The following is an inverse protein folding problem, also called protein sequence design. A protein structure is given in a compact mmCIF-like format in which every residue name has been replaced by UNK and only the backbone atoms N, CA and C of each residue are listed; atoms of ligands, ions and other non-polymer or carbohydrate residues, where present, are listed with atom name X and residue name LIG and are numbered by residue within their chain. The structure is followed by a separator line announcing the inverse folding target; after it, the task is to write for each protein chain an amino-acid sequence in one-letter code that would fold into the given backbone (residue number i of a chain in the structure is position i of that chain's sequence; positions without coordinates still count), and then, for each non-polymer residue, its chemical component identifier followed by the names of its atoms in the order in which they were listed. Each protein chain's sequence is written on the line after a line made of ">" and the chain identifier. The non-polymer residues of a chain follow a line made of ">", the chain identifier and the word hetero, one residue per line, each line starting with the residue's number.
data_IF_810580315492
#
_entry.id   IF_810580315492
#
_cell.length_a   1.000
_cell.length_b   1.000
_cell.length_c   1.000
_cell.angle_alpha   90.00
_cell.angle_beta   90.00
_cell.angle_gamma   90.00
#
_symmetry.space_group_name_H-M   'P 1'
#
loop_
_entity.id
_entity.type
_entity.pdbx_description
1 polymer ?
#
# COMPACT_ATOMS: atom_id res chain seq x y z
N UNK A 1 11.99 -26.30 6.48
CA UNK A 1 10.83 -26.69 6.27
C UNK A 1 9.69 -25.88 7.07
N UNK A 2 9.27 -24.78 6.46
CA UNK A 2 7.92 -24.24 7.30
C UNK A 2 6.47 -24.25 6.08
N UNK A 3 6.60 -25.43 5.81
CA UNK A 3 5.05 -26.10 5.46
C UNK A 3 3.68 -26.26 6.17
N UNK A 4 3.14 -26.31 6.12
CA UNK A 4 1.43 -26.18 6.93
C UNK A 4 1.14 -25.04 8.00
N UNK A 5 0.91 -24.09 7.17
CA UNK A 5 -0.55 -23.42 8.12
C UNK A 5 -1.73 -23.25 7.15
N UNK A 6 -2.38 -24.67 7.37
CA UNK A 6 -3.28 -24.54 6.07
C UNK A 6 -4.82 -24.29 6.93
N UNK A 7 -4.55 -23.65 7.99
CA UNK A 7 -6.69 -22.93 7.96
C UNK A 7 -7.26 -21.93 7.99
N UNK A 8 -7.12 -21.57 6.73
CA UNK A 8 -7.38 -20.08 5.75
C UNK A 8 -8.71 -20.45 5.39
N UNK A 9 -9.80 -20.36 6.18
CA UNK A 9 -11.19 -20.31 5.96
C UNK A 9 -11.49 -19.10 5.12
N UNK A 10 -12.26 -19.10 3.79
CA UNK A 10 -12.27 -17.98 3.11
C UNK A 10 -13.83 -18.21 2.74
N UNK A 11 -14.86 -16.78 3.27
CA UNK A 11 -16.09 -16.51 3.00
C UNK A 11 -16.14 -16.10 1.74
N UNK A 12 -17.05 -16.03 0.95
CA UNK A 12 -17.64 -15.39 -0.13
C UNK A 12 -19.03 -14.45 -0.38
N UNK A 13 -18.33 -13.10 0.25
CA UNK A 13 -19.85 -12.19 0.36
C UNK A 13 -19.94 -11.68 -1.45
N UNK A 14 -21.51 -11.49 -1.25
CA UNK A 14 -21.81 -10.56 -2.97
C UNK A 14 -21.96 -9.19 -2.60
N UNK A 15 -21.97 -8.86 -1.58
CA UNK A 15 -22.44 -7.39 -1.46
C UNK A 15 -21.62 -6.84 -0.01
N UNK A 16 -21.48 -5.55 -0.04
CA UNK A 16 -21.02 -4.69 0.83
C UNK A 16 -21.74 -4.33 2.00
N UNK A 17 -22.99 -4.79 2.09
CA UNK A 17 -23.82 -4.93 3.46
C UNK A 17 -23.58 -6.46 4.25
N UNK A 18 -23.42 -7.72 3.13
CA UNK A 18 -22.86 -8.87 3.63
C UNK A 18 -21.71 -8.38 3.90
N UNK A 19 -20.63 -7.99 3.40
CA UNK A 19 -19.01 -7.72 4.41
C UNK A 19 -18.86 -6.91 5.50
N UNK A 20 -20.07 -6.20 5.54
CA UNK A 20 -19.85 -5.25 6.93
C UNK A 20 -20.51 -6.07 7.87
N UNK A 21 -21.71 -6.63 7.85
CA UNK A 21 -22.37 -7.11 8.72
C UNK A 21 -21.45 -8.83 8.65
N UNK A 22 -21.06 -9.70 8.26
CA UNK A 22 -20.25 -10.59 7.95
C UNK A 22 -18.75 -9.95 9.21
N UNK A 23 -18.12 -9.46 8.52
CA UNK A 23 -17.56 -8.75 9.86
C UNK A 23 -17.73 -8.82 11.41
N UNK A 24 -18.75 -8.10 11.48
CA UNK A 24 -19.16 -8.16 12.67
C UNK A 24 -19.36 -9.06 13.75
N UNK A 25 -20.31 -10.18 12.62
CA UNK A 25 -20.50 -11.72 13.64
C UNK A 25 -19.37 -12.15 13.63
N UNK A 26 -17.94 -11.95 12.65
CA UNK A 26 -16.80 -12.60 12.85
C UNK A 26 -16.45 -11.88 14.17
N UNK A 27 -16.43 -10.87 14.65
CA UNK A 27 -15.64 -10.02 15.65
C UNK A 27 -16.53 -10.71 17.37
N UNK A 28 -18.03 -10.60 16.92
CA UNK A 28 -19.10 -11.55 18.26
C UNK A 28 -18.56 -13.26 18.44
N UNK A 29 -18.31 -13.75 17.43
CA UNK A 29 -18.27 -14.96 17.84
C UNK A 29 -16.68 -14.94 18.14
N UNK A 30 -15.90 -14.56 17.45
CA UNK A 30 -14.07 -14.97 18.26
C UNK A 30 -14.38 -13.76 19.12
N UNK A 31 -15.16 -13.04 19.77
CA UNK A 31 -14.73 -12.35 20.88
C UNK A 31 -13.63 -12.34 21.69
N UNK A 32 -12.96 -11.06 20.82
CA UNK A 32 -11.70 -11.08 21.23
C UNK A 32 -11.50 -10.03 22.50
N UNK A 33 -10.36 -10.42 23.35
CA UNK A 33 -9.73 -9.37 24.36
C UNK A 33 -9.14 -8.28 24.41
N UNK A 34 -8.34 -8.63 22.57
CA UNK A 34 -7.47 -7.36 22.44
C UNK A 34 -7.66 -7.10 20.80
N UNK A 35 -7.86 -6.82 20.23
CA UNK A 35 -7.75 -5.87 18.82
C UNK A 35 -6.77 -5.08 18.39
N UNK A 36 -5.86 -4.89 17.89
CA UNK A 36 -4.89 -4.26 17.25
C UNK A 36 -4.81 -4.30 15.45
N UNK A 37 -4.19 -2.56 15.01
CA UNK A 37 -3.91 -2.81 13.88
C UNK A 37 -3.16 -1.63 14.19
N UNK A 38 -2.83 -0.68 12.73
CA UNK A 38 -1.92 0.12 12.31
C UNK A 38 -3.20 1.27 11.94
N UNK A 39 -2.76 2.45 12.79
CA UNK A 39 -4.00 3.43 11.73
C UNK A 39 -5.20 3.41 12.20
N UNK A 40 -5.65 2.53 12.62
CA UNK A 40 -7.15 1.83 12.99
C UNK A 40 -8.22 2.77 13.18
N UNK A 41 -8.01 3.42 14.11
CA UNK A 41 -8.68 4.58 14.52
C UNK A 41 -8.70 5.73 14.17
N UNK A 42 -7.60 6.04 13.28
CA UNK A 42 -7.58 7.56 12.00
C UNK A 42 -7.91 7.27 10.45
N UNK A 43 -8.43 5.71 10.64
CA UNK A 43 -8.67 5.19 9.02
C UNK A 43 -9.87 4.30 9.30
N UNK A 44 -9.60 2.78 9.39
CA UNK A 44 -10.08 1.26 9.43
C UNK A 44 -11.73 1.30 10.13
N UNK A 45 -11.68 2.29 11.50
CA UNK A 45 -12.93 2.25 12.29
C UNK A 45 -13.62 3.52 11.68
N UNK A 46 -13.27 4.13 11.14
CA UNK A 46 -14.36 5.80 10.64
C UNK A 46 -14.88 5.39 9.18
N UNK A 47 -13.86 4.59 8.68
CA UNK A 47 -14.47 4.30 7.29
C UNK A 47 -15.63 2.79 7.86
N UNK A 48 -15.33 2.19 8.27
CA UNK A 48 -16.30 0.72 8.48
C UNK A 48 -17.73 1.36 9.35
N UNK A 49 -17.25 2.40 10.10
CA UNK A 49 -18.46 3.02 10.82
C UNK A 49 -19.33 3.82 9.78
N UNK A 50 -19.09 4.57 9.47
CA UNK A 50 -19.67 5.90 7.75
C UNK A 50 -19.87 5.22 6.74
N UNK A 51 -19.42 4.06 6.45
CA UNK A 51 -20.14 3.24 5.71
C UNK A 51 -21.21 2.34 6.44
N UNK A 52 -21.14 1.82 7.41
CA UNK A 52 -22.52 1.01 8.31
C UNK A 52 -23.10 1.90 8.09
N UNK A 53 -23.35 3.26 8.75
CA UNK A 53 -24.46 4.35 8.73
C UNK A 53 -24.97 4.51 6.99
N UNK A 54 -23.77 5.00 6.44
CA UNK A 54 -24.33 5.15 4.66
C UNK A 54 -25.37 3.53 3.77
N UNK A 55 -25.09 2.19 4.62
CA UNK A 55 -25.66 1.38 4.21
C UNK A 55 -26.68 1.48 5.16
N UNK A 56 -27.10 2.15 6.23
CA UNK A 56 -28.34 1.90 7.10
C UNK A 56 -28.11 0.76 7.98
N UNK A 57 -26.91 0.28 8.07
CA UNK A 57 -26.83 -0.94 8.70
C UNK A 57 -26.69 -0.37 10.04
N UNK A 58 -25.97 0.49 10.27
CA UNK A 58 -25.35 0.91 11.43
C UNK A 58 -25.86 0.49 12.74
N UNK A 59 -26.95 0.86 12.67
CA UNK A 59 -27.99 -0.24 14.52
C UNK A 59 -27.93 -1.49 14.48
N UNK A 60 -27.99 -2.42 13.62
CA UNK A 60 -27.72 -3.62 13.41
C UNK A 60 -26.21 -4.14 13.41
N UNK A 61 -25.49 -3.20 13.11
CA UNK A 61 -24.05 -3.63 13.13
C UNK A 61 -23.61 -3.68 14.51
N UNK A 62 -23.98 -1.64 15.20
CA UNK A 62 -23.94 -1.66 16.47
C UNK A 62 -24.55 -2.65 17.67
N UNK A 63 -25.16 -3.11 17.11
CA UNK A 63 -25.79 -4.08 18.46
C UNK A 63 -25.23 -5.58 18.20
N UNK A 64 -25.06 -6.08 17.18
CA UNK A 64 -24.32 -7.27 16.91
C UNK A 64 -22.84 -7.24 17.36
N UNK A 65 -22.07 -6.26 17.61
CA UNK A 65 -20.70 -6.23 17.66
C UNK A 65 -20.35 -5.99 19.43
N UNK A 66 -21.39 -4.97 20.01
CA UNK A 66 -22.03 -4.85 21.36
C UNK A 66 -22.41 -5.92 22.12
N UNK A 67 -23.27 -6.90 21.26
CA UNK A 67 -23.98 -7.88 22.02
C UNK A 67 -25.27 -6.92 22.41
N UNK A 68 -25.44 -6.09 22.68
CA UNK A 68 -26.96 -5.04 23.26
C UNK A 68 -27.46 -4.48 22.33
N UNK A 69 -29.22 -4.58 22.50
CA UNK A 69 -29.96 -3.36 21.60
C UNK A 69 -29.62 -2.43 21.45
N UNK A 70 -28.97 -1.53 20.25
CA UNK A 70 -28.94 -0.50 20.16
C UNK A 70 -30.09 0.38 19.16
N UNK A 71 -30.99 1.49 19.22
CA UNK A 71 -31.98 1.73 18.81
C UNK A 71 -31.48 3.23 18.47
N UNK A 72 -30.34 3.47 18.13
CA UNK A 72 -30.18 4.81 17.57
C UNK A 72 -30.00 4.50 15.44
N UNK A 73 -29.64 5.66 15.16
CA UNK A 73 -29.13 5.19 13.33
C UNK A 73 -27.97 6.13 12.97
N UNK A 74 -27.43 7.33 13.72
CA UNK A 74 -26.21 7.61 13.66
C UNK A 74 -25.38 7.69 14.13
N UNK A 75 -24.00 7.73 13.99
CA UNK A 75 -22.39 7.54 15.14
C UNK A 75 -22.99 8.23 15.80
N UNK A 76 -23.81 9.67 16.17
CA UNK A 76 -24.14 10.10 17.52
C UNK A 76 -24.58 9.55 18.40
N UNK A 77 -25.88 9.28 18.00
CA UNK A 77 -26.74 8.33 18.35
C UNK A 77 -25.78 6.86 19.50
N UNK A 78 -24.66 6.37 18.86
CA UNK A 78 -23.58 5.54 19.06
C UNK A 78 -22.96 5.82 20.25
N UNK A 79 -22.92 6.96 21.20
CA UNK A 79 -21.79 7.60 21.79
C UNK A 79 -21.28 6.98 22.69
N UNK A 80 -21.84 5.77 23.51
CA UNK A 80 -21.35 5.12 24.37
C UNK A 80 -20.70 3.89 23.58
N UNK A 81 -21.07 3.59 22.80
CA UNK A 81 -20.54 2.64 22.31
C UNK A 81 -19.13 2.85 20.63
N UNK A 82 -19.27 4.11 20.79
CA UNK A 82 -18.35 4.86 19.68
C UNK A 82 -17.76 5.67 20.21
N UNK A 83 -16.91 5.81 20.38
CA UNK A 83 -15.88 6.45 20.70
C UNK A 83 -14.61 7.75 19.92
N UNK A 84 -15.10 8.73 20.22
CA UNK A 84 -13.87 9.89 19.07
C UNK A 84 -13.38 10.59 20.45
N UNK A 85 -12.00 10.21 20.78
CA UNK A 85 -10.51 11.17 21.38
C UNK A 85 -9.81 12.03 20.70
N UNK A 86 -9.77 12.87 21.24
CA UNK A 86 -8.13 13.38 20.98
C UNK A 86 -6.99 13.01 21.92
N UNK A 87 -5.66 12.35 21.61
CA UNK A 87 -5.00 11.60 22.29
C UNK A 87 -3.88 12.60 21.83
N UNK A 88 -3.47 12.78 22.96
CA UNK A 88 -2.02 14.06 23.08
C UNK A 88 -1.14 13.15 22.85
N UNK A 89 -0.12 13.28 21.86
CA UNK A 89 1.22 12.75 21.54
C UNK A 89 2.20 13.39 22.31
N UNK A 90 2.25 14.40 22.10
CA UNK A 90 3.00 15.81 22.87
C UNK A 90 2.16 16.92 23.24
N UNK A 91 3.18 18.03 23.92
CA UNK A 91 2.07 19.27 24.23
C UNK A 91 1.07 19.77 23.39
N UNK A 92 2.13 19.71 22.13
CA UNK A 92 1.40 20.62 20.90
C UNK A 92 0.76 19.76 19.93
N UNK A 93 1.05 18.39 20.22
CA UNK A 93 0.86 17.71 18.90
C UNK A 93 -0.46 16.44 19.26
N UNK A 94 -1.55 16.25 18.58
CA UNK A 94 -2.62 15.53 19.20
C UNK A 94 -2.98 14.09 18.09
N UNK A 95 -3.42 13.53 18.48
CA UNK A 95 -4.15 12.49 17.35
C UNK A 95 -5.66 11.95 17.39
N UNK A 96 -6.63 12.44 16.33
CA UNK A 96 -7.52 12.08 16.67
C UNK A 96 -8.55 10.75 16.21
N UNK A 97 -8.84 10.17 17.04
CA UNK A 97 -9.08 8.55 17.01
C UNK A 97 -10.40 8.34 17.26
N UNK A 98 -11.31 7.42 16.30
CA UNK A 98 -12.54 6.94 16.34
C UNK A 98 -12.35 5.67 16.85
N UNK A 99 -13.00 4.59 17.75
CA UNK A 99 -13.05 3.54 17.25
C UNK A 99 -14.57 3.24 18.27
N UNK A 100 -15.28 1.76 17.46
CA UNK A 100 -15.96 1.02 18.60
C UNK A 100 -15.45 0.59 19.32
N UNK A 101 -16.08 0.91 20.89
CA UNK A 101 -15.90 0.31 22.17
C UNK A 101 -16.77 -0.89 22.34
N UNK A 102 -15.58 -2.06 22.60
CA UNK A 102 -16.57 -3.14 23.04
C UNK A 102 -16.23 -3.55 24.78
N UNK A 103 -17.12 -3.54 25.44
CA UNK A 103 -16.86 -4.11 26.61
C UNK A 103 -16.24 -5.62 26.64
N UNK A 104 -14.87 -5.55 27.48
CA UNK A 104 -13.68 -6.61 27.59
C UNK A 104 -12.83 -6.42 25.92
N UNK A 105 -13.24 -5.88 25.63
CA UNK A 105 -12.20 -5.59 24.47
C UNK A 105 -11.20 -4.58 24.39
N UNK A 106 -10.10 -4.96 24.50
CA UNK A 106 -8.99 -3.36 24.35
C UNK A 106 -8.34 -3.65 22.94
N UNK A 107 -8.73 -2.29 22.45
CA UNK A 107 -8.04 -1.85 21.53
C UNK A 107 -6.99 -1.11 21.56
N UNK A 108 -5.75 -1.77 20.46
CA UNK A 108 -4.69 -0.85 20.20
C UNK A 108 -4.59 -0.46 18.97
N UNK A 109 -4.64 0.77 18.96
CA UNK A 109 -3.91 1.61 17.63
C UNK A 109 -2.05 1.64 17.74
N UNK A 110 -1.53 0.51 17.06
CA UNK A 110 0.11 0.28 17.20
C UNK A 110 0.57 1.97 16.54
N UNK A 111 0.21 2.53 15.57
CA UNK A 111 0.72 3.60 15.24
C UNK A 111 0.57 4.79 16.17
N UNK A 112 -0.60 5.25 17.41
CA UNK A 112 -0.66 6.07 18.08
C UNK A 112 0.18 5.63 19.10
N UNK A 113 0.62 4.65 19.59
CA UNK A 113 1.50 4.00 20.54
C UNK A 113 3.01 4.32 19.69
N UNK A 114 3.20 3.67 18.45
CA UNK A 114 4.82 4.21 18.12
C UNK A 114 4.79 5.80 17.98
N UNK A 115 3.88 6.77 17.71
CA UNK A 115 3.94 8.52 17.67
C UNK A 115 4.47 8.87 19.51
N UNK A 116 3.28 8.07 20.30
CA UNK A 116 3.80 7.80 22.20
C UNK A 116 5.18 7.52 22.23
N UNK A 117 5.71 6.77 21.59
CA UNK A 117 7.39 6.21 21.70
C UNK A 117 8.19 7.12 21.35
N UNK A 118 8.43 7.57 20.14
CA UNK A 118 8.95 8.31 19.13
C UNK A 118 8.08 10.01 18.76
N UNK A 119 8.49 10.50 19.95
CA UNK A 119 7.43 11.66 19.55
C UNK A 119 8.04 12.53 18.79
N UNK A 120 9.18 12.16 18.55
CA UNK A 120 10.16 13.16 17.79
C UNK A 120 10.36 12.98 16.43
N UNK A 121 9.38 11.76 15.92
CA UNK A 121 9.93 11.12 14.55
C UNK A 121 9.37 12.10 13.57
N UNK A 122 10.73 11.95 12.46
CA UNK A 122 9.79 12.46 11.10
C UNK A 122 8.83 12.26 10.18
N UNK A 123 8.20 10.63 10.48
CA UNK A 123 7.39 9.78 9.87
C UNK A 123 6.55 9.14 10.24
N UNK A 124 5.39 8.96 10.51
CA UNK A 124 4.43 8.40 10.90
C UNK A 124 3.74 6.80 9.94
N UNK A 125 4.57 6.65 9.06
CA UNK A 125 4.51 5.76 8.25
C UNK A 125 4.92 4.25 9.08
N UNK A 126 3.95 3.51 8.93
CA UNK A 126 3.93 1.80 9.41
C UNK A 126 5.72 1.07 8.45
N UNK A 127 6.31 1.56 7.25
CA UNK A 127 7.11 1.51 6.87
C UNK A 127 8.33 2.44 7.58
N UNK A 128 8.55 3.47 8.13
CA UNK A 128 9.29 3.97 8.54
C UNK A 128 9.44 3.42 10.24
N UNK A 129 8.63 3.00 11.13
CA UNK A 129 8.22 2.71 11.97
C UNK A 129 8.99 1.07 12.19
N UNK A 130 8.55 0.72 11.01
CA UNK A 130 9.57 -0.98 11.21
C UNK A 130 10.77 -0.55 10.62
N UNK A 131 11.46 0.27 10.02
CA UNK A 131 12.54 0.23 9.51
C UNK A 131 13.13 0.54 10.96
N UNK A 132 12.51 2.09 11.96
CA UNK A 132 13.47 2.51 13.06
C UNK A 132 13.67 1.51 14.08
N UNK A 133 12.43 0.23 13.87
CA UNK A 133 12.70 -1.01 15.34
C UNK A 133 13.26 -2.20 14.82
N UNK A 134 14.60 -1.65 14.27
CA UNK A 134 14.94 -3.30 13.02
C UNK A 134 14.01 -4.25 12.88
N UNK A 135 12.57 -4.18 12.24
CA UNK A 135 11.43 -5.04 12.30
C UNK A 135 12.32 -5.13 10.12
N UNK A 136 12.19 -6.08 9.85
CA UNK A 136 11.94 -6.57 8.41
C UNK A 136 10.27 -6.02 8.29
N UNK A 137 10.37 -5.36 7.14
CA UNK A 137 8.58 -4.81 6.35
C UNK A 137 8.24 -6.36 6.15
N UNK A 138 6.63 -7.05 6.16
CA UNK A 138 6.70 -7.98 5.24
C UNK A 138 7.05 -8.23 4.14
N UNK A 139 8.56 -9.02 4.08
CA UNK A 139 9.22 -9.69 2.73
C UNK A 139 8.12 -10.28 1.72
N UNK A 140 6.64 -9.94 1.33
CA UNK A 140 6.11 -11.05 0.26
C UNK A 140 6.60 -9.51 -0.91
N UNK A 141 7.41 -9.38 -1.41
CA UNK A 141 8.17 -9.07 -2.58
C UNK A 141 8.08 -10.28 -3.22
N UNK A 142 6.81 -10.66 -3.75
CA UNK A 142 7.11 -11.19 -4.87
C UNK A 142 7.42 -10.44 -5.85
N UNK A 143 8.34 -10.75 -6.58
CA UNK A 143 9.57 -9.34 -7.46
C UNK A 143 8.47 -8.89 -8.50
N UNK A 144 7.57 -9.39 -9.14
CA UNK A 144 6.63 -8.45 -9.46
C UNK A 144 5.78 -7.49 -8.69
N UNK A 145 5.51 -7.54 -7.32
CA UNK A 145 5.46 -6.40 -6.85
C UNK A 145 6.00 -5.24 -6.51
N UNK A 146 7.29 -4.93 -6.88
CA UNK A 146 7.98 -3.72 -7.10
C UNK A 146 7.59 -2.77 -7.94
N UNK A 147 6.58 -3.35 -8.98
CA UNK A 147 5.93 -2.62 -9.88
C UNK A 147 4.48 -2.26 -9.71
N UNK A 148 4.09 -2.39 -8.31
CA UNK A 148 3.03 -2.11 -7.88
C UNK A 148 2.40 -0.87 -8.06
N UNK A 149 1.99 -0.06 -9.01
CA UNK A 149 1.25 1.29 -8.51
C UNK A 149 -0.24 1.20 -7.86
N UNK A 150 -0.27 2.54 -7.19
CA UNK A 150 -1.44 2.52 -6.41
C UNK A 150 -2.14 4.11 -6.97
N UNK A 151 -2.91 3.71 -6.88
CA UNK A 151 -4.43 5.05 -7.44
C UNK A 151 -5.56 5.32 -6.18
N UNK A 152 -5.84 6.44 -6.24
CA UNK A 152 -7.28 6.83 -5.42
C UNK A 152 -8.13 7.41 -6.69
N UNK A 153 -9.36 6.68 -6.49
CA UNK A 153 -10.56 7.02 -7.83
C UNK A 153 -10.78 8.31 -6.78
N UNK A 154 -10.66 9.11 -7.88
CA UNK A 154 -11.68 10.79 -7.37
C UNK A 154 -12.26 11.12 -8.33
N UNK A 155 -13.92 10.97 -8.77
CA UNK A 155 -14.55 11.30 -9.59
C UNK A 155 -14.23 13.06 -10.32
N UNK A 156 -14.16 13.28 -8.38
CA UNK A 156 -14.52 15.24 -8.96
C UNK A 156 -12.88 15.75 -9.45
N UNK A 157 -11.61 14.84 -9.36
CA UNK A 157 -10.63 15.52 -9.88
C UNK A 157 -10.45 14.70 -11.62
N UNK A 158 -9.24 15.52 -11.98
CA UNK A 158 -9.57 15.74 -13.65
C UNK A 158 -8.55 14.59 -14.01
N UNK A 159 -8.61 13.44 -12.97
CA UNK A 159 -7.25 12.62 -13.67
C UNK A 159 -7.88 11.47 -14.62
N UNK A 160 -7.88 12.06 -15.97
CA UNK A 160 -8.59 11.13 -16.66
C UNK A 160 -8.18 9.66 -17.27
N UNK A 161 -6.47 9.34 -16.35
CA UNK A 161 -6.28 8.18 -16.82
C UNK A 161 -7.27 7.16 -16.29
N UNK A 162 -7.08 7.60 -14.40
CA UNK A 162 -8.03 6.92 -13.50
C UNK A 162 -9.39 7.01 -13.46
N UNK A 163 -10.00 8.00 -14.35
CA UNK A 163 -11.27 7.95 -14.15
C UNK A 163 -11.98 7.18 -15.59
N UNK A 164 -11.57 6.93 -16.67
CA UNK A 164 -11.50 6.54 -17.82
C UNK A 164 -11.06 4.81 -17.40
N UNK A 165 -10.20 4.33 -16.79
CA UNK A 165 -9.63 3.02 -16.21
C UNK A 165 -11.13 2.96 -15.63
N UNK A 166 -11.47 3.66 -14.38
CA UNK A 166 -12.61 3.27 -13.54
C UNK A 166 -13.77 3.13 -14.55
N UNK A 167 -14.23 3.57 -15.53
CA UNK A 167 -15.33 3.30 -16.29
C UNK A 167 -15.39 2.50 -17.31
N UNK A 168 -14.47 2.04 -17.42
CA UNK A 168 -13.74 0.40 -18.30
C UNK A 168 -13.76 -0.20 -17.39
N UNK A 169 -13.40 -0.14 -16.74
CA UNK A 169 -13.94 -1.71 -14.96
C UNK A 169 -15.39 -1.47 -14.59
N UNK A 170 -16.54 -0.64 -14.66
CA UNK A 170 -17.68 -0.36 -14.43
C UNK A 170 -18.53 -1.36 -15.75
N UNK A 171 -17.79 -0.96 -16.91
CA UNK A 171 -18.64 -1.75 -18.01
C UNK A 171 -17.84 -3.48 -17.92
N UNK A 172 -17.34 -3.99 -17.45
CA UNK A 172 -17.03 -5.22 -16.90
C UNK A 172 -17.25 -5.62 -15.68
N UNK A 173 -18.57 -5.06 -14.99
CA UNK A 173 -19.10 -5.57 -13.38
C UNK A 173 -18.15 -4.93 -12.31
N UNK A 174 -17.01 -4.59 -12.80
CA UNK A 174 -15.83 -4.64 -11.67
C UNK A 174 -16.28 -2.95 -11.27
N UNK A 175 -17.14 -2.89 -9.96
CA UNK A 175 -17.13 -1.58 -9.24
C UNK A 175 -15.97 -1.33 -8.74
N UNK A 176 -15.45 0.31 -8.69
CA UNK A 176 -13.98 0.64 -7.88
C UNK A 176 -15.27 1.83 -7.45
N UNK A 177 -15.18 2.41 -5.73
CA UNK A 177 -15.91 3.52 -5.50
C UNK A 177 -14.86 4.60 -5.31
N UNK A 178 -15.22 6.02 -5.73
CA UNK A 178 -15.21 7.20 -4.99
C UNK A 178 -14.27 7.11 -3.40
N UNK A 179 -13.27 7.34 -3.72
CA UNK A 179 -12.41 7.35 -2.64
C UNK A 179 -11.54 6.38 -2.43
N UNK A 180 -12.25 4.90 -3.10
CA UNK A 180 -10.92 4.03 -2.61
C UNK A 180 -9.73 3.59 -3.57
N UNK A 181 -9.19 3.58 -3.23
CA UNK A 181 -7.43 3.04 -3.09
C UNK A 181 -7.37 1.52 -4.24
N UNK A 182 -7.11 1.67 -5.20
CA UNK A 182 -6.28 0.20 -5.83
C UNK A 182 -5.22 0.46 -6.42
N UNK A 183 -4.81 -1.26 -6.62
CA UNK A 183 -3.25 -1.46 -7.03
C UNK A 183 -3.56 -1.84 -8.28
N UNK A 184 -2.41 -1.22 -9.29
CA UNK A 184 -2.69 -2.19 -10.41
C UNK A 184 -1.41 -1.77 -10.88
N UNK A 185 -1.03 -2.56 -12.56
CA UNK A 185 0.14 -2.64 -13.02
C UNK A 185 -0.04 -1.53 -14.62
N UNK A 186 1.02 -1.25 -15.18
CA UNK A 186 0.81 -0.92 -16.57
C UNK A 186 1.94 -1.88 -17.14
N UNK A 187 0.45 -3.05 -18.15
CA UNK A 187 1.17 -3.52 -19.22
C UNK A 187 1.57 -3.38 -20.48
N UNK A 188 2.13 -4.67 -21.09
CA UNK A 188 2.55 -3.58 -22.62
C UNK A 188 1.05 -4.13 -23.38
N UNK A 189 1.01 -2.84 -24.22
CA UNK A 189 -0.35 -2.81 -25.20
C UNK A 189 0.15 -3.16 -26.92
N UNK A 190 -0.70 -3.95 -27.76
CA UNK A 190 -0.55 -3.95 -28.93
C UNK A 190 -0.46 -2.95 -29.82
N UNK A 191 -0.80 -2.11 -29.30
CA UNK A 191 -0.63 -0.04 -29.59
C UNK A 191 0.39 0.13 -29.19
N UNK A 192 1.00 0.69 -29.92
CA UNK A 192 2.60 1.79 -29.50
C UNK A 192 1.54 3.13 -28.58
N UNK A 193 0.83 3.59 -29.80
CA UNK A 193 -0.26 4.69 -28.92
C UNK A 193 -1.12 4.92 -28.08
N UNK A 194 -1.40 3.67 -27.42
CA UNK A 194 -2.05 3.31 -26.16
C UNK A 194 -2.40 4.20 -25.13
N UNK A 195 -3.74 4.55 -24.94
CA UNK A 195 -3.12 5.81 -23.58
C UNK A 195 -2.97 4.87 -22.61
N UNK A 196 -2.30 5.15 -21.39
CA UNK A 196 -2.20 4.90 -20.05
C UNK A 196 -2.97 4.19 -19.25
N UNK A 197 -4.80 4.44 -19.73
CA UNK A 197 -5.62 3.67 -19.06
C UNK A 197 -6.08 2.35 -19.76
N UNK A 198 -5.72 2.05 -20.71
CA UNK A 198 -6.03 1.19 -21.25
C UNK A 198 -4.62 -0.05 -21.39
N UNK A 199 -3.96 0.26 -20.74
CA UNK A 199 -2.40 -0.17 -20.31
C UNK A 199 -2.46 -0.61 -18.84
N UNK A 200 -3.34 -0.10 -17.81
CA UNK A 200 -3.71 -0.33 -16.13
C UNK A 200 -4.65 -1.73 -16.57
N UNK A 201 -4.15 -2.47 -15.45
CA UNK A 201 -4.91 -4.00 -15.33
C UNK A 201 -4.74 -3.89 -13.21
N UNK A 202 -5.97 -4.15 -12.44
CA UNK A 202 -5.81 -4.42 -11.60
C UNK A 202 -4.53 -5.71 -11.24
N UNK A 203 -3.76 -5.62 -9.96
CA UNK A 203 -3.19 -6.62 -9.80
C UNK A 203 -4.28 -7.84 -9.27
N UNK A 204 -4.98 -8.09 -9.43
CA UNK A 204 -6.03 -9.05 -9.02
C UNK A 204 -6.44 -9.63 -10.18
N UNK A 205 -6.01 -9.26 -11.52
CA UNK A 205 -6.58 -9.62 -12.76
C UNK A 205 -5.11 -9.71 -13.58
N UNK A 206 -4.02 -9.61 -13.16
CA UNK A 206 -2.67 -10.11 -13.93
C UNK A 206 -1.95 -11.54 -13.61
N UNK A 207 -2.07 -11.94 -14.88
CA UNK A 207 -1.65 -13.51 -15.89
C UNK A 207 -0.22 -13.35 -16.29
N UNK A 208 0.61 -13.03 -15.81
CA UNK A 208 2.45 -13.47 -15.91
C UNK A 208 2.36 -14.05 -17.28
N UNK A 209 1.83 -14.99 -17.68
CA UNK A 209 1.70 -15.65 -18.56
C UNK A 209 1.34 -15.23 -19.90
N UNK A 210 0.28 -14.28 -19.83
CA UNK A 210 -0.32 -13.66 -20.46
C UNK A 210 -0.39 -12.20 -20.69
N UNK A 211 0.37 -11.64 -19.52
CA UNK A 211 0.22 -10.22 -19.67
C UNK A 211 2.21 -9.56 -19.23
N UNK A 212 2.75 -8.71 -20.40
CA UNK A 212 4.36 -8.17 -20.49
C UNK A 212 3.66 -7.37 -19.43
N UNK A 213 4.61 -6.85 -18.66
CA UNK A 213 4.76 -5.32 -17.86
C UNK A 213 5.68 -4.77 -18.77
N UNK A 214 5.12 -2.83 -19.37
CA UNK A 214 5.66 -2.24 -19.62
C UNK A 214 7.02 -1.76 -19.35
N UNK A 215 7.92 -2.44 -19.35
CA UNK A 215 9.03 -1.86 -18.54
C UNK A 215 9.57 -0.34 -19.01
N UNK A 216 9.57 -0.10 -20.14
CA UNK A 216 9.60 1.64 -20.82
C UNK A 216 9.22 2.49 -19.97
N UNK A 217 7.69 1.94 -19.70
CA UNK A 217 7.01 2.52 -18.70
C UNK A 217 7.68 3.13 -17.70
N UNK A 218 8.00 2.00 -16.51
CA UNK A 218 8.41 2.20 -15.22
C UNK A 218 10.05 2.62 -15.38
N UNK A 219 10.95 2.08 -16.04
CA UNK A 219 12.42 2.99 -16.45
C UNK A 219 12.48 4.46 -16.37
N UNK A 220 11.24 4.70 -17.92
CA UNK A 220 10.75 6.19 -17.81
C UNK A 220 10.47 7.18 -16.60
N UNK A 221 9.62 6.52 -15.74
CA UNK A 221 9.50 7.21 -14.64
C UNK A 221 10.52 7.44 -13.87
N UNK A 222 12.03 7.04 -13.78
CA UNK A 222 13.19 7.24 -12.90
C UNK A 222 13.85 7.42 -13.68
N UNK A 223 13.65 7.97 -15.09
CA UNK A 223 14.94 8.79 -15.75
C UNK A 223 15.51 10.22 -15.06
N UNK A 224 14.40 11.12 -13.89
CA UNK A 224 14.99 12.41 -13.69
C UNK A 224 15.85 12.19 -12.70
N UNK A 225 15.87 11.31 -11.27
CA UNK A 225 16.01 10.50 -10.55
C UNK A 225 17.63 9.99 -11.26
N UNK A 226 17.61 8.96 -11.93
CA UNK A 226 18.99 8.49 -13.00
C UNK A 226 19.84 9.33 -13.31
N UNK A 227 18.87 10.68 -13.56
CA UNK A 227 19.63 11.90 -14.50
C UNK A 227 20.27 12.69 -13.67
N UNK A 228 20.29 12.95 -12.37
CA UNK A 228 20.45 13.69 -11.27
C UNK A 228 21.93 12.78 -11.04
N UNK A 229 22.37 11.13 -11.31
CA UNK A 229 23.43 10.98 -10.68
C UNK A 229 24.44 11.09 -11.74
N UNK A 230 24.15 11.53 -13.41
CA UNK A 230 25.14 11.55 -14.56
C UNK A 230 25.29 13.35 -15.03
N UNK A 231 24.64 14.08 -14.30
CA UNK A 231 24.57 15.18 -15.05
C UNK A 231 25.91 16.26 -14.70
N UNK A 232 26.38 15.39 -13.73
CA UNK A 232 27.73 16.48 -13.29
C UNK A 232 28.71 16.23 -14.61
N UNK A 233 28.63 14.88 -15.06
CA UNK A 233 29.57 14.51 -16.05
C UNK A 233 30.13 15.72 -17.61
N UNK A 234 31.12 15.79 -18.00
CA UNK A 234 31.71 17.11 -18.50
C UNK A 234 30.75 16.86 -19.78
N UNK A 235 30.60 15.94 -20.15
CA UNK A 235 29.21 15.64 -21.32
C UNK A 235 27.98 15.93 -21.56
N UNK A 236 27.60 16.62 -20.04
CA UNK A 236 25.95 16.91 -20.09
C UNK A 236 26.19 18.15 -19.99
N UNK A 237 27.29 18.57 -19.26
CA UNK A 237 27.35 20.13 -18.57
C UNK A 237 27.42 21.00 -19.54
N UNK A 238 27.10 21.96 -19.03
CA UNK A 238 26.86 23.43 -20.28
C UNK A 238 27.63 24.60 -19.55
N UNK A 239 28.33 25.43 -20.26
CA UNK A 239 29.02 26.67 -19.93
C UNK A 239 28.39 27.73 -19.66
N UNK A 240 26.86 27.74 -19.09
CA UNK A 240 26.14 29.21 -18.84
C UNK A 240 26.67 29.57 -17.82
N UNK A 241 26.67 30.96 -16.70
CA UNK A 241 27.18 31.76 -16.28
C UNK A 241 26.30 31.44 -14.99
N UNK A 242 24.82 31.50 -14.77
CA UNK A 242 23.47 31.06 -14.11
C UNK A 242 24.20 29.67 -13.97
N UNK A 243 24.51 29.03 -12.37
CA UNK A 243 24.47 28.06 -11.54
C UNK A 243 23.04 27.46 -11.89
N UNK A 244 21.95 28.09 -11.77
CA UNK A 244 20.32 27.16 -11.73
C UNK A 244 20.09 26.85 -13.34
N UNK A 245 20.46 27.39 -14.58
CA UNK A 245 20.12 27.78 -15.80
C UNK A 245 20.99 26.36 -16.12
N UNK A 246 22.55 26.81 -15.62
CA UNK A 246 23.23 25.43 -16.10
C UNK A 246 22.83 23.94 -14.74
N UNK A 247 22.62 24.15 -13.93
CA UNK A 247 22.06 22.75 -13.43
C UNK A 247 20.70 22.70 -14.51
N UNK A 248 19.62 23.11 -14.38
CA UNK A 248 18.40 22.65 -15.24
C UNK A 248 19.29 21.87 -16.94
N UNK A 249 19.54 22.70 -17.73
CA UNK A 249 20.79 22.31 -18.81
C UNK A 249 21.34 20.97 -18.93
N UNK A 250 22.15 20.57 -17.71
CA UNK A 250 22.67 19.36 -17.57
C UNK A 250 21.98 18.28 -16.75
N UNK A 251 20.89 18.65 -16.12
CA UNK A 251 19.94 17.63 -15.86
C UNK A 251 19.30 17.70 -17.34
N UNK A 252 18.90 18.03 -17.91
CA UNK A 252 18.09 18.08 -19.18
C UNK A 252 18.85 17.04 -20.10
N UNK A 253 19.99 17.84 -20.72
CA UNK A 253 20.77 16.70 -21.49
C UNK A 253 20.80 15.17 -20.96
N UNK A 254 21.40 15.33 -19.44
CA UNK A 254 21.21 13.59 -18.88
C UNK A 254 20.02 12.90 -19.04
N UNK A 255 19.30 13.46 -18.98
CA UNK A 255 17.50 12.80 -19.20
C UNK A 255 17.17 12.57 -20.11
N UNK A 256 17.46 13.54 -21.26
CA UNK A 256 17.66 13.64 -23.42
C UNK A 256 18.38 12.01 -23.55
N UNK A 257 19.70 11.83 -22.96
CA UNK A 257 20.60 10.80 -23.24
C UNK A 257 20.04 9.51 -22.74
N UNK A 258 19.58 9.19 -21.36
CA UNK A 258 19.03 8.25 -20.76
C UNK A 258 17.69 7.80 -21.45
N UNK A 259 16.75 8.84 -21.94
CA UNK A 259 15.56 8.77 -22.47
C UNK A 259 15.98 8.01 -24.58
N UNK A 260 16.92 8.27 -24.71
CA UNK A 260 17.49 7.38 -26.29
C UNK A 260 18.00 6.00 -25.70
N UNK A 261 18.49 5.94 -24.52
CA UNK A 261 18.87 4.45 -24.14
C UNK A 261 17.50 3.79 -24.04
N UNK A 262 16.35 4.31 -23.21
CA UNK A 262 15.20 3.47 -22.82
C UNK A 262 14.47 2.96 -24.27
N UNK A 263 14.75 3.84 -25.14
CA UNK A 263 13.80 3.69 -26.51
C UNK A 263 14.59 2.49 -27.44
N UNK A 264 15.77 2.30 -27.03
CA UNK A 264 16.28 0.97 -27.09
C UNK A 264 16.18 -0.49 -26.72
N UNK A 265 16.14 -0.23 -25.30
CA UNK A 265 15.50 -1.19 -24.52
C UNK A 265 14.56 -2.18 -24.76
N UNK A 266 15.00 -3.34 -25.20
CA UNK A 266 14.07 -4.78 -26.05
C UNK A 266 12.75 -4.54 -25.48
N UNK A 267 11.88 -5.14 -25.55
CA UNK A 267 10.78 -5.11 -25.32
C UNK A 267 10.31 -6.74 -24.90
N UNK A 268 11.50 -7.43 -25.21
CA UNK A 268 11.52 -8.55 -25.08
C UNK A 268 11.88 -9.43 -23.41
N UNK A 269 12.26 -8.38 -22.69
CA UNK A 269 12.81 -8.62 -21.10
C UNK A 269 11.63 -9.38 -20.79
N UNK A 270 11.75 -10.57 -20.38
CA UNK A 270 10.48 -11.48 -19.39
C UNK A 270 10.97 -10.67 -17.99
N UNK A 271 10.01 -11.90 -17.23
CA UNK A 271 9.77 -11.70 -16.06
C UNK A 271 10.83 -12.16 -15.14
N UNK A 272 11.55 -13.90 -16.16
CA UNK A 272 12.72 -14.25 -15.29
C UNK A 272 13.90 -13.45 -15.89
N UNK A 273 13.67 -12.31 -16.96
CA UNK A 273 14.73 -11.21 -16.81
C UNK A 273 15.56 -10.46 -16.04
N UNK A 274 13.96 -10.14 -15.63
CA UNK A 274 13.79 -9.19 -14.63
C UNK A 274 14.21 -9.86 -13.03
N UNK A 275 13.99 -11.17 -13.04
CA UNK A 275 14.44 -11.10 -11.41
C UNK A 275 15.81 -11.55 -11.77
N UNK A 276 16.55 -12.06 -12.65
CA UNK A 276 18.20 -12.09 -12.52
C UNK A 276 18.56 -10.71 -12.44
N UNK A 277 17.95 -9.30 -13.25
CA UNK A 277 18.70 -8.40 -13.25
C UNK A 277 18.57 -7.68 -11.74
N UNK A 278 17.70 -7.80 -10.45
CA UNK A 278 17.04 -7.15 -9.44
C UNK A 278 17.13 -7.80 -8.46
N UNK A 279 17.72 -9.62 -8.36
CA UNK A 279 17.65 -10.05 -7.34
C UNK A 279 19.42 -10.07 -7.56
N UNK A 280 20.61 -9.59 -7.02
CA UNK A 280 21.89 -9.87 -7.31
C UNK A 280 22.13 -11.15 -6.15
N UNK A 281 22.72 -12.11 -7.13
CA UNK A 281 22.86 -13.26 -6.72
C UNK A 281 23.76 -13.53 -5.73
N UNK A 282 23.51 -14.61 -4.86
CA UNK A 282 23.94 -14.17 -3.29
C UNK A 282 25.24 -15.13 -3.65
N UNK A 283 26.33 -13.67 -2.87
CA UNK A 283 27.52 -13.98 -3.10
C UNK A 283 28.16 -14.82 -2.10
N UNK A 284 28.91 -15.90 -2.71
CA UNK A 284 28.73 -16.86 -1.51
C UNK A 284 29.68 -16.99 -0.18
N UNK A 285 29.85 -15.60 0.06
CA UNK A 285 30.39 -14.66 1.06
C UNK A 285 29.17 -14.73 2.08
N UNK A 286 27.91 -14.15 1.60
CA UNK A 286 26.79 -14.13 2.50
C UNK A 286 26.17 -15.44 2.77
N UNK A 287 26.10 -16.52 2.56
CA UNK A 287 25.60 -17.81 2.48
C UNK A 287 26.43 -18.28 3.58
N UNK A 288 28.00 -18.16 3.94
CA UNK A 288 28.93 -18.68 4.86
C UNK A 288 28.74 -18.00 6.24
N UNK A 289 27.88 -16.49 6.48
CA UNK A 289 27.71 -15.80 6.93
C UNK A 289 26.38 -15.87 7.61
N UNK A 290 25.44 -16.34 7.03
CA UNK A 290 24.20 -16.80 7.39
C UNK A 290 23.87 -18.25 8.07
N UNK A 291 25.45 -19.22 7.65
CA UNK A 291 25.10 -20.56 8.23
C UNK A 291 25.97 -20.34 9.37
N UNK A 292 26.78 -19.34 9.80
CA UNK A 292 27.60 -19.23 10.98
C UNK A 292 26.90 -18.54 12.10
N UNK A 293 25.65 -17.86 11.78
CA UNK A 293 24.66 -17.20 12.83
C UNK A 293 23.60 -18.00 13.01
N UNK A 294 23.08 -19.19 12.21
CA UNK A 294 22.59 -20.07 12.49
C UNK A 294 22.83 -21.13 13.85
N UNK A 295 23.97 -21.14 13.64
CA UNK A 295 24.97 -22.23 14.71
C UNK A 295 25.31 -21.94 15.80
N UNK A 296 25.47 -20.45 15.80
CA UNK A 296 25.39 -19.90 17.31
C UNK A 296 24.43 -19.29 17.90
N UNK A 297 22.92 -19.13 17.20
CA UNK A 297 21.80 -19.65 18.12
C UNK A 297 21.06 -20.56 18.40
N UNK A 298 21.59 -22.06 18.02
CA UNK A 298 20.98 -23.04 18.47
C UNK A 298 22.16 -23.47 19.86
N UNK A 299 22.89 -23.13 20.37
CA UNK A 299 23.59 -23.28 20.84
C UNK A 299 23.66 -23.09 22.09
N UNK A 300 22.37 -21.85 22.63
CA UNK A 300 22.22 -20.99 23.71
C UNK A 300 21.21 -21.23 24.49
N UNK A 301 20.65 -22.62 24.19
CA UNK A 301 19.48 -23.62 25.02
C UNK A 301 19.49 -24.90 25.25
N UNK A 302 21.04 -25.12 26.24
CA UNK A 302 20.79 -26.11 27.30
C UNK A 302 21.14 -25.91 28.40
#
# INVERSE_FOLDING_TARGET
>A
NLNECEDWVFRRLYSQEQMIMDFAYCVKLINPDVMMGFNDGGYDWPFVLKKAERLNLLRDFVSVMGGTKFKGSSISDAGYDIHENNINITAQDNVRVMYFRRLGTLMIDVMVSFRKMYPNSERNSLFHFLKMTNLEGKNEYNDISVFTLSATYRPLNKNISVNEFVNHMRKRDIGIEAGERFNYYIIRHPDKNAKIHQKMVLVKYFDDKKMKIDMKYYINTLIGTLARFINHYAQFQTNDVDYKKRDEISQKNAENFLRGHVAMIDDKMTIHDIRNFFIPAPTKRMILEQDGRDQEKRVRFE
#
